data_IF_239844353145
#
_entry.id   IF_239844353145
#
_cell.length_a   1.000
_cell.length_b   1.000
_cell.length_c   1.000
_cell.angle_alpha   90.00
_cell.angle_beta   90.00
_cell.angle_gamma   90.00
#
_symmetry.space_group_name_H-M   'P 1'
#
loop_
_entity.id
_entity.type
_entity.pdbx_description
1 polymer ?
#
# COMPACT_ATOMS: atom_id res chain seq x y z
N UNK A 1 -12.96 21.05 -1.73
CA UNK A 1 -12.09 21.37 -1.41
C UNK A 1 -11.71 20.46 0.06
N UNK A 2 -11.06 19.17 0.01
CA UNK A 2 -10.94 17.87 0.40
C UNK A 2 -10.39 17.97 2.12
N UNK A 3 -11.11 17.87 3.49
CA UNK A 3 -10.93 18.05 4.60
C UNK A 3 -9.91 17.09 4.81
N UNK A 4 -9.37 15.80 4.14
CA UNK A 4 -8.44 14.84 3.89
C UNK A 4 -6.85 15.47 4.15
N UNK A 5 -6.67 16.20 4.07
CA UNK A 5 -5.49 16.74 3.98
C UNK A 5 -4.12 16.39 5.17
N UNK A 6 -5.17 16.28 6.11
CA UNK A 6 -4.56 16.22 7.69
C UNK A 6 -4.36 14.53 8.21
N UNK A 7 -4.74 13.63 7.53
CA UNK A 7 -4.53 12.29 8.00
C UNK A 7 -2.91 11.97 7.36
N UNK A 8 -2.01 11.91 7.77
CA UNK A 8 -0.45 11.25 7.16
C UNK A 8 -1.36 9.56 7.03
N UNK A 9 -0.80 8.78 5.96
CA UNK A 9 -1.11 7.66 6.49
C UNK A 9 0.32 6.50 6.79
N UNK A 10 1.50 7.69 6.99
CA UNK A 10 2.65 6.55 7.35
C UNK A 10 3.05 7.18 8.80
N UNK A 11 2.96 6.26 9.93
CA UNK A 11 3.53 6.55 11.04
C UNK A 11 4.26 7.69 11.84
N UNK A 12 3.79 8.78 11.05
CA UNK A 12 4.56 9.78 11.53
C UNK A 12 5.24 10.07 13.17
N UNK A 13 4.39 10.75 13.59
CA UNK A 13 4.37 10.57 15.55
C UNK A 13 5.09 9.35 15.92
N UNK A 14 4.95 8.12 15.48
CA UNK A 14 5.33 7.53 16.26
C UNK A 14 7.01 7.37 16.00
N UNK A 15 7.66 7.19 14.64
CA UNK A 15 8.80 7.05 13.95
C UNK A 15 9.66 8.42 14.94
N UNK A 16 9.30 10.05 14.70
CA UNK A 16 9.44 10.81 15.46
C UNK A 16 10.10 10.70 17.36
N UNK A 17 8.92 9.89 17.71
CA UNK A 17 9.47 9.40 19.05
C UNK A 17 10.79 8.40 18.86
N UNK A 18 10.69 7.79 18.39
CA UNK A 18 11.39 5.96 18.00
C UNK A 18 13.00 6.77 17.56
N UNK A 19 13.23 7.76 16.65
CA UNK A 19 13.94 8.47 16.29
C UNK A 19 14.65 9.38 16.57
N UNK A 20 13.75 9.79 18.15
CA UNK A 20 13.85 11.21 18.35
C UNK A 20 14.78 12.12 17.70
N UNK A 21 14.27 12.52 16.38
CA UNK A 21 13.97 13.44 15.66
C UNK A 21 12.78 13.76 14.62
N UNK A 22 12.73 15.04 14.31
CA UNK A 22 11.72 15.47 13.49
C UNK A 22 11.66 15.09 12.15
N UNK A 23 10.88 14.74 11.50
CA UNK A 23 10.27 14.21 10.31
C UNK A 23 9.30 14.86 9.21
N UNK A 24 10.02 15.54 8.18
CA UNK A 24 9.28 16.25 7.11
C UNK A 24 8.08 15.31 6.70
N UNK A 25 6.76 15.63 6.39
CA UNK A 25 5.85 14.56 5.63
C UNK A 25 5.20 15.22 4.28
N UNK A 26 5.70 15.21 3.46
CA UNK A 26 5.19 15.50 2.13
C UNK A 26 3.94 14.67 1.43
N UNK A 27 2.66 15.16 0.88
CA UNK A 27 2.00 14.57 0.45
C UNK A 27 1.43 15.40 -1.06
N UNK A 28 1.84 14.02 -2.12
CA UNK A 28 1.49 14.48 -3.39
C UNK A 28 0.03 14.52 -3.79
N UNK A 29 -0.42 15.67 -4.95
CA UNK A 29 -1.82 15.50 -5.41
C UNK A 29 -1.36 16.08 -7.07
N UNK A 30 -0.40 15.57 -7.59
CA UNK A 30 -0.58 15.66 -8.61
C UNK A 30 0.02 14.39 -9.18
N UNK A 31 -0.73 13.91 -10.48
CA UNK A 31 -0.88 12.43 -11.43
C UNK A 31 0.86 13.18 -12.24
N UNK A 32 0.71 13.78 -12.92
CA UNK A 32 1.58 14.31 -14.09
C UNK A 32 3.26 14.35 -13.89
N UNK A 33 3.31 14.98 -12.61
CA UNK A 33 4.88 14.84 -12.40
C UNK A 33 5.32 13.17 -11.71
N UNK A 34 4.32 12.60 -11.14
CA UNK A 34 4.19 11.16 -10.52
C UNK A 34 4.38 10.32 -12.09
N UNK A 35 4.00 10.79 -13.11
CA UNK A 35 4.43 10.00 -14.95
C UNK A 35 5.77 10.01 -15.10
N UNK A 36 6.16 11.30 -15.19
CA UNK A 36 7.74 12.06 -15.57
C UNK A 36 8.96 11.17 -14.15
N UNK A 37 8.73 11.60 -13.00
CA UNK A 37 9.75 11.12 -11.97
C UNK A 37 9.54 10.27 -11.89
N UNK A 38 8.37 8.56 -12.27
CA UNK A 38 8.39 7.03 -10.73
C UNK A 38 7.51 7.05 -12.16
N UNK A 39 7.64 6.60 -13.36
CA UNK A 39 7.13 5.98 -14.40
C UNK A 39 6.95 4.72 -14.40
N UNK A 40 7.18 4.43 -13.92
CA UNK A 40 7.26 2.40 -13.12
C UNK A 40 5.91 2.76 -12.24
N UNK A 41 5.87 3.14 -11.33
CA UNK A 41 4.66 3.47 -10.45
C UNK A 41 3.61 3.82 -10.92
N UNK A 42 3.77 4.71 -11.92
CA UNK A 42 2.31 4.95 -12.90
C UNK A 42 2.24 4.15 -13.80
N UNK A 43 2.89 3.03 -14.32
CA UNK A 43 2.54 2.04 -15.34
C UNK A 43 2.03 1.04 -14.36
N UNK A 44 2.16 0.88 -12.82
CA UNK A 44 1.78 -0.06 -11.87
C UNK A 44 0.31 0.12 -11.58
N UNK A 45 0.27 1.79 -11.30
CA UNK A 45 -1.33 2.48 -10.91
C UNK A 45 -2.09 2.16 -12.76
N UNK A 46 -1.49 1.98 -13.57
CA UNK A 46 -2.37 1.86 -14.96
C UNK A 46 -2.46 0.17 -14.79
N UNK A 47 -1.75 -0.42 -14.65
CA UNK A 47 -1.88 -1.88 -15.08
C UNK A 47 -3.31 -2.70 -13.48
N UNK A 48 -2.90 -1.52 -12.21
CA UNK A 48 -4.27 -2.15 -11.17
C UNK A 48 -5.79 -0.81 -12.08
N UNK A 49 -5.29 0.25 -12.53
CA UNK A 49 -6.53 0.34 -13.25
C UNK A 49 -7.19 0.04 -14.40
N UNK A 50 -6.30 -0.85 -15.22
CA UNK A 50 -6.99 -1.29 -16.20
C UNK A 50 -7.57 -3.24 -15.82
N UNK A 51 -7.04 -3.99 -14.78
CA UNK A 51 -7.35 -5.14 -14.30
C UNK A 51 -7.56 -4.57 -12.55
N UNK A 52 -8.49 -3.99 -12.43
CA UNK A 52 -9.15 -4.22 -10.97
C UNK A 52 -9.28 -5.06 -10.45
N UNK A 53 -9.11 -5.11 -9.20
CA UNK A 53 -9.72 -6.53 -8.49
C UNK A 53 -10.87 -6.69 -7.91
N UNK A 54 -11.76 -7.58 -8.58
CA UNK A 54 -12.79 -8.22 -9.00
C UNK A 54 -13.33 -8.84 -7.00
N UNK A 55 -13.88 -8.38 -6.35
CA UNK A 55 -14.65 -9.28 -5.20
C UNK A 55 -15.65 -10.17 -5.40
N UNK A 56 -15.27 -11.47 -4.63
CA UNK A 56 -16.05 -13.06 -5.12
C UNK A 56 -17.55 -12.61 -5.44
N UNK A 57 -18.21 -11.24 -5.61
CA UNK A 57 -19.69 -11.12 -5.55
C UNK A 57 -20.18 -10.44 -6.98
N UNK A 58 -19.15 -10.04 -8.05
CA UNK A 58 -18.81 -9.22 -9.03
C UNK A 58 -18.27 -10.28 -10.42
N UNK A 59 -19.14 -10.97 -10.25
CA UNK A 59 -19.08 -11.64 -11.65
C UNK A 59 -19.42 -10.72 -12.74
N UNK A 60 -18.82 -9.69 -13.89
CA UNK A 60 -18.98 -10.26 -15.01
C UNK A 60 -17.69 -9.06 -15.41
N UNK A 61 -17.32 -9.36 -16.93
CA UNK A 61 -16.68 -8.73 -17.69
C UNK A 61 -15.05 -8.79 -17.64
N UNK A 62 -14.92 -9.13 -19.35
CA UNK A 62 -13.77 -9.31 -20.00
C UNK A 62 -13.16 -7.48 -20.14
N UNK A 63 -11.66 -7.66 -19.78
CA UNK A 63 -10.75 -6.45 -19.91
C UNK A 63 -9.84 -6.47 -20.86
N UNK A 64 -9.96 -5.87 -22.15
CA UNK A 64 -9.23 -5.76 -23.66
C UNK A 64 -7.91 -4.71 -22.88
N UNK A 65 -6.97 -5.35 -23.33
CA UNK A 65 -5.60 -4.29 -22.75
C UNK A 65 -5.57 -3.52 -23.90
N UNK A 66 -6.03 -2.26 -23.64
CA UNK A 66 -5.36 -1.11 -24.36
C UNK A 66 -4.61 -0.33 -23.41
N UNK A 67 -3.45 0.62 -23.52
CA UNK A 67 -2.59 1.33 -22.68
C UNK A 67 -3.67 3.10 -22.60
N UNK A 68 -4.45 2.75 -21.26
CA UNK A 68 -5.25 4.14 -21.31
C UNK A 68 -4.79 4.68 -20.40
N UNK A 69 -4.20 6.08 -20.42
CA UNK A 69 -3.96 7.12 -19.15
C UNK A 69 -4.96 7.02 -18.32
N UNK A 70 -4.42 7.28 -17.03
CA UNK A 70 -5.26 7.64 -15.71
C UNK A 70 -6.15 8.41 -15.80
N UNK A 71 -7.42 8.53 -15.09
CA UNK A 71 -8.59 9.92 -15.45
C UNK A 71 -7.50 10.42 -14.58
N UNK A 72 -7.75 11.93 -15.01
CA UNK A 72 -7.49 13.22 -14.08
C UNK A 72 -7.69 13.22 -12.82
N UNK A 73 -8.84 13.10 -12.43
CA UNK A 73 -9.86 12.77 -11.25
C UNK A 73 -9.80 11.69 -10.41
N UNK A 74 -8.85 10.67 -10.83
CA UNK A 74 -8.47 9.74 -10.17
C UNK A 74 -8.24 9.69 -8.55
N UNK A 75 -9.21 9.48 -7.61
CA UNK A 75 -8.86 9.23 -6.01
C UNK A 75 -6.96 8.87 -5.60
N UNK A 76 -5.81 9.21 -5.58
CA UNK A 76 -4.78 8.74 -4.88
C UNK A 76 -4.30 9.72 -4.03
N UNK A 77 -3.55 8.93 -3.58
CA UNK A 77 -2.62 9.41 -2.27
C UNK A 77 -0.80 9.01 -2.51
N UNK A 78 0.11 9.92 -2.53
CA UNK A 78 1.36 9.71 -2.59
C UNK A 78 2.30 10.79 -1.33
N UNK A 79 2.40 9.65 -0.30
CA UNK A 79 3.30 10.32 0.66
C UNK A 79 4.61 9.56 1.18
N UNK A 80 5.51 10.95 1.47
CA UNK A 80 6.73 10.65 1.90
C UNK A 80 7.28 11.20 3.07
N UNK A 81 7.84 9.97 3.98
CA UNK A 81 8.39 10.75 5.09
C UNK A 81 10.23 11.29 5.03
N UNK A 82 10.41 12.33 4.76
CA UNK A 82 12.06 12.85 4.75
C UNK A 82 12.29 12.89 6.24
N UNK A 83 13.58 12.44 6.13
CA UNK A 83 14.95 12.98 7.29
C UNK A 83 15.05 14.35 7.13
N UNK A 84 15.54 14.97 8.53
CA UNK A 84 16.35 16.47 8.41
C UNK A 84 17.31 16.46 7.11
N UNK A 85 18.33 15.58 6.78
CA UNK A 85 18.92 16.05 5.50
C UNK A 85 18.30 15.74 4.60
N UNK A 86 17.16 15.90 3.94
CA UNK A 86 16.14 15.59 3.02
C UNK A 86 15.87 14.15 2.31
N UNK A 87 16.78 13.25 2.78
CA UNK A 87 16.52 11.88 2.42
C UNK A 87 15.45 10.97 2.75
N UNK A 88 15.14 10.64 1.98
CA UNK A 88 13.37 9.55 2.05
C UNK A 88 13.47 8.44 2.57
N UNK A 89 12.87 8.39 4.12
CA UNK A 89 13.18 7.27 5.11
C UNK A 89 11.36 6.68 4.74
N UNK A 90 11.08 7.22 4.26
CA UNK A 90 9.38 5.89 3.66
C UNK A 90 8.54 6.85 2.79
N UNK A 91 7.77 5.81 1.89
CA UNK A 91 7.33 6.26 0.84
C UNK A 91 6.18 5.09 0.63
N UNK A 92 4.83 5.88 -0.06
CA UNK A 92 3.49 5.33 -0.29
C UNK A 92 2.81 5.97 -0.88
N UNK A 93 2.10 4.84 -2.11
CA UNK A 93 1.62 5.52 -3.03
C UNK A 93 -0.05 4.71 -2.97
N UNK A 94 -1.04 4.97 -3.03
CA UNK A 94 -2.29 4.44 -3.07
C UNK A 94 -2.90 4.99 -4.09
N UNK A 95 -3.65 3.87 -4.31
CA UNK A 95 -5.02 4.57 -5.58
C UNK A 95 -6.06 4.31 -5.06
N UNK A 96 -6.92 4.64 -4.76
CA UNK A 96 -8.16 4.03 -4.33
C UNK A 96 -9.25 4.42 -5.65
N UNK A 97 -10.33 3.31 -6.24
CA UNK A 97 -11.33 3.12 -6.86
C UNK A 97 -12.04 1.89 -6.58
N UNK A 98 -13.88 2.40 -6.77
CA UNK A 98 -14.71 1.34 -6.49
C UNK A 98 -14.75 0.79 -5.11
N UNK A 99 -14.37 1.91 -4.13
CA UNK A 99 -14.21 1.07 -2.92
C UNK A 99 -12.90 0.10 -2.84
N UNK A 100 -12.05 0.19 -3.00
CA UNK A 100 -10.93 -0.68 -3.26
C UNK A 100 -9.43 0.37 -3.33
N UNK A 101 -8.78 -0.09 -2.06
CA UNK A 101 -7.62 0.59 -2.11
C UNK A 101 -6.55 -0.10 -2.27
N UNK A 102 -5.92 0.47 -3.75
CA UNK A 102 -4.97 -0.46 -4.40
C UNK A 102 -3.16 0.22 -3.42
N UNK A 103 -2.51 -0.84 -3.01
CA UNK A 103 -1.06 -0.54 -2.38
C UNK A 103 -0.21 -0.32 -3.61
N UNK A 104 -0.15 0.14 -4.92
CA UNK A 104 0.83 0.26 -5.76
C UNK A 104 2.20 0.40 -5.18
N UNK A 105 2.12 1.42 -4.48
CA UNK A 105 4.09 1.55 -4.04
C UNK A 105 4.17 0.96 -2.80
N UNK A 106 4.73 0.91 -1.89
CA UNK A 106 5.62 0.52 -0.57
C UNK A 106 6.92 0.36 -0.56
N UNK A 107 7.62 1.65 0.32
CA UNK A 107 8.88 1.78 0.62
C UNK A 107 8.66 2.04 1.69
N UNK A 108 10.06 1.43 2.58
CA UNK A 108 10.48 1.29 3.90
C UNK A 108 11.69 0.75 4.54
N UNK A 109 12.23 1.93 5.11
CA UNK A 109 13.18 2.11 5.47
C UNK A 109 14.32 3.38 4.24
N UNK A 110 15.00 4.01 4.48
CA UNK A 110 16.13 4.38 3.23
C UNK A 110 17.19 3.62 3.17
N UNK A 111 17.27 3.60 1.76
CA UNK A 111 18.82 2.36 1.51
C UNK A 111 19.79 2.27 2.73
N UNK A 112 20.05 3.10 3.18
CA UNK A 112 21.39 3.68 4.22
C UNK A 112 20.58 3.25 5.69
N UNK A 113 19.54 2.59 5.84
CA UNK A 113 19.11 2.60 7.31
C UNK A 113 20.09 1.21 8.16
N UNK A 114 20.38 0.65 7.16
CA UNK A 114 21.74 -0.33 7.60
C UNK A 114 22.79 -0.07 7.50
N UNK A 115 23.33 0.81 7.17
CA UNK A 115 24.59 1.70 7.38
C UNK A 115 25.15 2.60 8.77
N UNK A 116 23.73 3.14 9.14
CA UNK A 116 23.56 4.02 10.51
C UNK A 116 23.70 3.90 11.53
N UNK A 117 23.29 2.18 12.00
CA UNK A 117 23.23 1.13 13.11
C UNK A 117 24.00 -0.56 12.74
N UNK A 118 24.97 -0.88 13.65
CA UNK A 118 25.15 -2.16 13.16
C UNK A 118 23.95 -3.15 14.13
N UNK A 119 22.78 -2.53 13.74
CA UNK A 119 21.62 -3.72 13.95
C UNK A 119 21.84 -4.70 13.43
N UNK A 120 22.40 -5.64 14.33
CA UNK A 120 22.29 -7.31 14.09
C UNK A 120 21.56 -7.60 13.12
N UNK A 121 20.97 -8.39 12.09
CA UNK A 121 20.54 -8.83 10.86
C UNK A 121 18.87 -8.84 11.36
N UNK A 122 19.05 -9.17 12.54
CA UNK A 122 17.52 -9.84 13.38
C UNK A 122 16.90 -8.74 14.08
N UNK A 123 17.71 -7.91 14.28
CA UNK A 123 17.04 -6.54 14.95
C UNK A 123 16.59 -5.56 13.93
N UNK A 124 17.28 -5.06 12.83
CA UNK A 124 16.96 -4.66 11.69
C UNK A 124 15.45 -5.58 11.31
N UNK A 125 15.50 -6.70 10.75
CA UNK A 125 14.34 -7.43 10.72
C UNK A 125 13.04 -6.68 11.01
N UNK A 126 13.08 -6.94 12.57
CA UNK A 126 12.11 -6.72 13.45
C UNK A 126 11.85 -5.52 13.57
N UNK A 127 12.44 -4.58 13.24
CA UNK A 127 11.83 -3.48 13.04
C UNK A 127 11.06 -2.93 11.93
N UNK A 128 11.87 -3.41 11.01
CA UNK A 128 11.57 -3.75 9.48
C UNK A 128 10.05 -3.82 9.47
N UNK A 129 9.64 -4.97 10.09
CA UNK A 129 8.23 -6.00 10.11
C UNK A 129 6.69 -4.69 10.93
N UNK A 130 7.53 -4.47 12.50
CA UNK A 130 6.95 -3.85 13.24
C UNK A 130 6.75 -2.21 12.38
N UNK A 131 7.08 -1.55 11.24
CA UNK A 131 7.40 -0.25 10.86
C UNK A 131 6.31 -1.01 9.51
N UNK A 132 6.53 -1.85 9.04
CA UNK A 132 5.46 -2.45 7.74
C UNK A 132 3.65 -2.67 8.68
N UNK A 133 3.70 -3.30 9.90
CA UNK A 133 2.83 -3.51 10.81
C UNK A 133 2.15 -2.05 10.97
N UNK A 134 2.43 -1.50 10.90
CA UNK A 134 1.98 0.06 11.98
C UNK A 134 1.41 0.67 10.29
N UNK A 135 2.67 0.55 9.37
CA UNK A 135 2.11 0.78 8.12
C UNK A 135 0.09 0.76 7.50
N UNK A 136 0.51 -0.81 7.73
CA UNK A 136 -0.68 -1.40 7.32
C UNK A 136 -1.94 -1.43 8.10
N UNK A 137 -1.69 -1.43 9.52
CA UNK A 137 -2.66 -0.90 10.00
C UNK A 137 -3.14 0.89 9.86
N UNK A 138 -2.58 1.34 10.10
CA UNK A 138 -3.03 3.08 9.57
C UNK A 138 -4.19 3.09 8.20
N UNK A 139 -3.03 2.19 7.26
CA UNK A 139 -3.91 1.91 5.98
C UNK A 139 -5.18 1.55 6.05
N UNK A 140 -4.83 0.47 7.11
CA UNK A 140 -6.55 -0.11 6.90
C UNK A 140 -7.42 0.92 8.08
N UNK A 141 -6.83 1.29 8.58
CA UNK A 141 -7.84 2.14 9.87
C UNK A 141 -8.02 3.45 8.53
N UNK A 142 -7.31 3.55 7.95
CA UNK A 142 -8.03 4.88 6.86
C UNK A 142 -8.97 4.30 6.27
N UNK A 143 -8.58 3.18 5.21
CA UNK A 143 -9.84 2.21 4.61
C UNK A 143 -11.10 1.90 5.57
N UNK A 144 -11.09 1.45 6.81
CA UNK A 144 -12.33 1.28 7.52
C UNK A 144 -13.05 2.93 7.63
N UNK A 145 -12.06 4.00 7.75
CA UNK A 145 -13.13 5.55 7.85
C UNK A 145 -13.63 5.92 6.51
N UNK A 146 -12.99 5.27 5.41
CA UNK A 146 -13.62 5.99 4.03
C UNK A 146 -14.56 4.56 3.64
N UNK A 147 -14.74 3.90 4.25
CA UNK A 147 -15.85 2.68 4.31
C UNK A 147 -15.39 1.97 2.90
N UNK A 148 -13.86 1.45 2.86
CA UNK A 148 -13.23 0.80 1.50
C UNK A 148 -13.54 -0.71 2.24
N UNK A 149 -14.02 -1.19 0.84
CA UNK A 149 -13.66 -3.21 1.02
C UNK A 149 -13.02 -3.48 1.60
N UNK A 150 -11.26 -3.27 0.56
CA UNK A 150 -10.31 -4.22 0.80
C UNK A 150 -9.25 -3.07 0.20
N UNK A 151 -8.12 -3.50 1.07
CA UNK A 151 -6.90 -3.06 0.20
C UNK A 151 -6.20 -4.07 -0.64
N UNK A 152 -5.84 -4.16 -1.75
CA UNK A 152 -5.37 -4.91 -2.55
C UNK A 152 -3.66 -4.33 -2.77
N UNK A 153 -2.40 -5.21 -3.00
CA UNK A 153 -0.91 -5.08 -3.38
C UNK A 153 -1.24 -6.17 -4.70
N UNK A 154 -0.28 -6.10 -5.72
CA UNK A 154 0.39 -6.71 -6.55
C UNK A 154 1.08 -6.94 -5.54
N UNK A 155 2.17 -8.42 -5.78
CA UNK A 155 3.38 -8.01 -5.35
C UNK A 155 3.99 -9.46 -6.72
N UNK A 156 5.35 -9.18 -6.81
CA UNK A 156 6.26 -9.33 -7.35
C UNK A 156 7.21 -10.17 -6.79
N UNK A 157 7.64 -9.71 -5.58
CA UNK A 157 8.81 -10.09 -4.21
C UNK A 157 7.80 -11.10 -3.56
N UNK A 158 8.45 -12.24 -3.45
CA UNK A 158 8.02 -13.22 -2.70
C UNK A 158 8.24 -13.18 -1.07
N UNK A 159 9.32 -12.54 -0.67
CA UNK A 159 9.68 -11.84 0.60
C UNK A 159 8.49 -10.97 1.37
N UNK A 160 8.00 -9.46 0.59
CA UNK A 160 7.31 -9.03 0.34
C UNK A 160 5.93 -9.53 0.66
N UNK A 161 5.87 -10.39 0.11
CA UNK A 161 4.67 -11.60 -0.02
C UNK A 161 3.99 -12.30 1.23
N UNK A 162 5.41 -12.82 2.01
CA UNK A 162 5.47 -13.19 3.11
C UNK A 162 5.20 -12.31 4.73
N UNK A 163 5.64 -10.67 4.61
CA UNK A 163 4.95 -10.04 5.16
C UNK A 163 4.04 -9.39 5.33
N UNK A 164 3.17 -9.54 3.94
CA UNK A 164 1.98 -9.26 3.99
C UNK A 164 1.16 -9.90 4.70
N UNK A 165 1.39 -11.42 4.16
CA UNK A 165 0.73 -12.62 5.05
C UNK A 165 0.79 -12.57 6.55
N UNK A 166 1.96 -12.65 6.88
CA UNK A 166 2.17 -12.33 8.60
C UNK A 166 1.53 -11.07 8.68
N UNK A 167 0.96 -10.44 8.27
CA UNK A 167 0.25 -9.15 8.89
C UNK A 167 -1.57 -9.42 8.11
N UNK A 168 -1.78 -10.63 8.46
CA UNK A 168 -3.38 -11.03 8.00
C UNK A 168 -3.70 -11.37 6.69
N UNK A 169 -3.12 -10.63 5.36
CA UNK A 169 -3.46 -10.51 4.27
C UNK A 169 -3.41 -11.52 3.65
N UNK A 170 -4.48 -11.98 2.72
CA UNK A 170 -4.50 -13.28 2.31
C UNK A 170 -4.24 -13.21 0.89
N UNK A 171 -3.39 -14.33 -0.02
CA UNK A 171 -2.85 -14.63 -1.43
C UNK A 171 -4.80 -15.23 -2.07
N UNK A 172 -4.99 -14.36 -3.70
CA UNK A 172 -6.00 -14.86 -4.22
C UNK A 172 -5.76 -15.77 -4.14
N UNK A 173 -7.06 -16.94 -4.70
CA UNK A 173 -7.26 -18.02 -5.19
C UNK A 173 -6.16 -18.49 -7.09
N UNK A 174 -6.11 -17.34 -7.74
CA UNK A 174 -4.94 -17.13 -8.51
C UNK A 174 -3.51 -16.63 -7.87
N UNK A 175 -3.15 -16.50 -7.30
CA UNK A 175 -1.56 -16.25 -6.51
C UNK A 175 -1.34 -14.27 -6.76
N UNK A 176 -1.92 -14.30 -7.91
CA UNK A 176 -1.55 -13.12 -8.34
C UNK A 176 -1.74 -11.58 -7.72
N UNK A 177 -2.81 -11.68 -6.57
CA UNK A 177 -2.98 -10.57 -5.79
C UNK A 177 -3.04 -10.82 -4.20
N UNK A 178 -2.43 -9.88 -3.54
CA UNK A 178 -2.77 -10.36 -2.14
C UNK A 178 -4.16 -8.98 -1.46
N UNK A 179 -5.11 -9.54 -0.70
CA UNK A 179 -5.98 -8.70 -0.14
C UNK A 179 -6.23 -9.01 1.51
N UNK A 180 -6.45 -7.50 1.65
CA UNK A 180 -6.46 -7.54 3.51
C UNK A 180 -7.60 -6.61 3.48
N UNK A 181 -8.06 -6.82 4.83
CA UNK A 181 -9.12 -6.45 5.33
C UNK A 181 -9.32 -4.66 5.71
N UNK A 182 -10.17 -3.72 5.48
CA UNK A 182 -11.83 -3.89 6.37
C UNK A 182 -12.88 -5.31 5.66
N UNK A 183 -13.23 -6.15 5.46
CA UNK A 183 -14.31 -6.72 5.02
C UNK A 183 -14.89 -7.30 6.29
N UNK A 184 -16.43 -6.24 5.89
CA UNK A 184 -17.67 -7.12 6.55
C UNK A 184 -17.74 -8.62 6.57
N UNK A 185 -18.42 -9.06 8.08
CA UNK A 185 -18.55 -10.35 8.10
C UNK A 185 -19.24 -11.04 6.55
N UNK A 186 -20.09 -10.76 6.17
CA UNK A 186 -20.90 -11.09 4.89
C UNK A 186 -19.56 -11.31 3.47
N UNK A 187 -18.69 -10.55 3.66
CA UNK A 187 -18.06 -10.69 2.48
C UNK A 187 -16.63 -12.13 3.18
N UNK A 188 -16.62 -12.10 3.58
CA UNK A 188 -15.48 -13.51 4.45
C UNK A 188 -15.78 -14.75 4.03
N UNK A 189 -16.74 -14.74 3.55
CA UNK A 189 -17.10 -16.23 2.76
C UNK A 189 -16.30 -16.78 1.96
N UNK A 190 -15.39 -17.71 2.69
CA UNK A 190 -14.84 -18.88 2.50
C UNK A 190 -13.50 -18.55 0.96
N UNK A 191 -12.24 -17.67 1.17
CA UNK A 191 -10.97 -18.35 0.80
C UNK A 191 -10.86 -20.05 1.43
N UNK A 192 -11.40 -20.41 1.72
CA UNK A 192 -11.25 -21.52 2.28
C UNK A 192 -10.42 -22.60 0.75
N UNK A 193 -9.43 -23.26 0.72
CA UNK A 193 -9.58 -24.44 0.00
C UNK A 193 -10.34 -25.28 -0.04
N UNK A 194 -11.30 -25.58 -1.64
CA UNK A 194 -12.36 -26.70 -1.41
C UNK A 194 -11.61 -28.19 -1.41
N UNK A 195 -12.15 -28.48 -0.39
CA UNK A 195 -11.39 -29.94 -0.35
C UNK A 195 -11.97 -30.36 -1.06
N UNK A 196 -10.49 -31.12 -2.05
CA UNK A 196 -10.72 -31.92 -3.03
C UNK A 196 -10.74 -33.57 -2.41
N UNK A 197 -12.05 -34.01 -2.74
CA UNK A 197 -12.16 -35.52 -2.99
C UNK A 197 -12.12 -36.02 -1.75
#
# INVERSE_FOLDING_TARGET
MSLLTRQSLLPKARLEQDLQLTLGSRIAAQLTPLQQQRPRIYRDMQSDWLTPYQPPLSADHTSMQQPTPLPSDLSWYWQQLILPDQSICSELVLMRRDHILYLTYLNILPADFGLFSPLWPQQAMRYADQLIAETLGNIAAFARAQHDLAIVTTLTNPNLAAIFVHQHFQKTPSGSQIVGFPLPARYVRLLAPTPHG
#
